data_IF_629471985037
#
_entry.id   IF_629471985037
#
_cell.length_a   1.000
_cell.length_b   1.000
_cell.length_c   1.000
_cell.angle_alpha   90.00
_cell.angle_beta   90.00
_cell.angle_gamma   90.00
#
_symmetry.space_group_name_H-M   'P 1'
#
loop_
_entity.id
_entity.type
_entity.pdbx_description
1 polymer ?
#
# COMPACT_ATOMS: atom_id res chain seq x y z
N UNK A 1 -19.10 -41.69 36.95
CA UNK A 1 -18.07 -40.94 36.19
C UNK A 1 -18.87 -40.35 34.48
N UNK A 2 -20.21 -40.03 34.80
CA UNK A 2 -20.66 -39.61 33.68
C UNK A 2 -20.64 -37.96 34.03
N UNK A 3 -20.87 -37.56 35.11
CA UNK A 3 -20.44 -36.08 35.04
C UNK A 3 -19.68 -35.76 34.73
N UNK A 4 -18.38 -35.72 35.28
CA UNK A 4 -16.74 -35.41 35.17
C UNK A 4 -16.87 -35.27 33.34
N UNK A 5 -17.32 -36.10 32.85
CA UNK A 5 -16.96 -36.08 31.45
C UNK A 5 -17.36 -34.80 30.63
N UNK A 6 -18.56 -34.71 31.36
CA UNK A 6 -19.85 -33.54 30.08
C UNK A 6 -19.17 -31.98 31.07
N UNK A 7 -18.47 -31.99 32.23
CA UNK A 7 -18.26 -30.36 32.73
C UNK A 7 -17.02 -30.27 31.89
N UNK A 8 -15.72 -31.69 31.78
CA UNK A 8 -14.48 -31.17 30.73
C UNK A 8 -15.17 -31.08 29.34
N UNK A 9 -15.95 -31.69 29.18
CA UNK A 9 -16.61 -31.14 27.39
C UNK A 9 -17.08 -30.11 27.45
N UNK A 10 -18.09 -29.59 28.58
CA UNK A 10 -18.49 -28.52 28.67
C UNK A 10 -17.46 -27.62 28.57
N UNK A 11 -16.32 -27.26 29.28
CA UNK A 11 -15.36 -26.28 29.36
C UNK A 11 -14.44 -26.57 28.18
N UNK A 12 -13.94 -27.52 27.49
CA UNK A 12 -13.76 -27.46 26.25
C UNK A 12 -14.32 -26.68 24.96
N UNK A 13 -15.73 -26.79 25.03
CA UNK A 13 -16.35 -26.27 24.29
C UNK A 13 -16.52 -24.81 24.17
N UNK A 14 -16.49 -24.41 25.65
CA UNK A 14 -16.50 -23.19 25.98
C UNK A 14 -14.85 -22.32 25.94
N UNK A 15 -14.22 -23.45 25.86
CA UNK A 15 -12.42 -23.02 25.90
C UNK A 15 -12.36 -22.60 23.69
N UNK A 16 -13.20 -22.87 23.10
CA UNK A 16 -13.13 -23.06 21.74
C UNK A 16 -14.05 -21.79 21.13
N UNK A 17 -15.04 -20.67 21.78
CA UNK A 17 -15.79 -20.24 21.08
C UNK A 17 -15.29 -18.79 21.45
N UNK A 18 -13.94 -18.71 22.55
CA UNK A 18 -13.15 -17.11 21.86
C UNK A 18 -12.49 -17.21 20.27
N UNK A 19 -12.22 -17.89 20.13
CA UNK A 19 -11.34 -18.17 19.02
C UNK A 19 -12.10 -17.81 17.85
N UNK A 20 -13.62 -18.34 17.72
CA UNK A 20 -14.85 -17.65 16.40
C UNK A 20 -14.97 -16.02 16.65
N UNK A 21 -15.21 -15.60 17.61
CA UNK A 21 -15.45 -14.66 17.39
C UNK A 21 -14.51 -13.16 17.64
N UNK A 22 -13.07 -14.19 17.94
CA UNK A 22 -11.92 -13.28 17.05
C UNK A 22 -11.41 -13.25 15.26
N UNK A 23 -11.88 -14.65 15.18
CA UNK A 23 -11.61 -15.21 13.39
C UNK A 23 -12.52 -14.03 12.87
N UNK A 24 -13.74 -13.88 12.87
CA UNK A 24 -14.74 -12.86 12.33
C UNK A 24 -14.18 -11.38 11.92
N UNK A 25 -13.72 -10.75 13.27
CA UNK A 25 -12.80 -9.14 13.29
C UNK A 25 -12.05 -9.36 12.79
N UNK A 26 -11.07 -10.30 12.75
CA UNK A 26 -9.42 -10.42 12.00
C UNK A 26 -9.83 -10.73 10.49
N UNK A 27 -10.30 -11.56 10.13
CA UNK A 27 -10.64 -11.75 8.64
C UNK A 27 -11.16 -10.82 8.06
N UNK A 28 -12.61 -9.96 8.78
CA UNK A 28 -13.00 -8.34 7.92
C UNK A 28 -11.94 -7.54 8.16
N UNK A 29 -10.89 -7.37 8.99
CA UNK A 29 -9.37 -6.87 9.32
C UNK A 29 -8.99 -6.35 7.78
N UNK A 30 -8.37 -8.21 8.09
CA UNK A 30 -7.67 -8.76 6.35
C UNK A 30 -8.33 -8.16 5.22
N UNK A 31 -9.33 -8.52 5.07
CA UNK A 31 -9.94 -8.39 3.91
C UNK A 31 -10.37 -6.33 3.30
N UNK A 32 -10.83 -5.41 4.45
CA UNK A 32 -10.96 -4.23 4.68
C UNK A 32 -8.98 -3.63 4.16
N UNK A 33 -7.92 -4.22 4.54
CA UNK A 33 -6.60 -4.21 4.01
C UNK A 33 -6.78 -4.19 3.07
N UNK A 34 -7.08 -5.58 2.20
CA UNK A 34 -7.04 -5.90 1.29
C UNK A 34 -7.24 -5.26 -0.05
N UNK A 35 -8.75 -5.08 0.26
CA UNK A 35 -9.75 -4.18 -0.41
C UNK A 35 -9.09 -2.98 -0.95
N UNK A 36 -8.54 -2.11 0.13
CA UNK A 36 -8.08 -0.55 0.32
C UNK A 36 -6.48 -1.03 -0.38
N UNK A 37 -5.84 -1.91 -0.14
CA UNK A 37 -4.67 -2.23 -1.24
C UNK A 37 -4.85 -2.36 -2.42
N UNK A 38 -5.96 -3.23 -2.70
CA UNK A 38 -6.32 -3.21 -4.87
C UNK A 38 -6.45 -2.20 -5.04
N UNK A 39 -7.65 -1.24 -4.65
CA UNK A 39 -8.34 0.06 -4.65
C UNK A 39 -7.08 0.66 -5.07
N UNK A 40 -5.92 1.14 -4.09
CA UNK A 40 -4.58 1.65 -4.45
C UNK A 40 -4.09 0.99 -5.33
N UNK A 41 -3.88 -0.11 -6.00
CA UNK A 41 -3.40 -0.48 -7.12
C UNK A 41 -3.95 -0.15 -8.52
N UNK A 42 -5.16 -0.46 -8.18
CA UNK A 42 -6.15 -0.16 -9.41
C UNK A 42 -5.86 1.47 -9.77
N UNK A 43 -6.27 2.55 -8.78
CA UNK A 43 -5.90 3.84 -8.88
C UNK A 43 -4.28 3.96 -9.43
N UNK A 44 -3.14 3.50 -9.47
CA UNK A 44 -1.79 3.54 -9.72
C UNK A 44 -2.02 3.12 -11.00
N UNK A 45 -2.80 1.72 -11.57
CA UNK A 45 -3.02 1.30 -12.66
C UNK A 45 -3.56 1.98 -13.99
N UNK A 46 -4.90 2.65 -13.12
CA UNK A 46 -5.21 3.81 -14.27
C UNK A 46 -4.88 5.11 -14.26
N UNK A 47 -4.08 5.76 -13.51
CA UNK A 47 -3.31 6.62 -13.98
C UNK A 47 -2.02 6.13 -14.60
N UNK A 48 -1.35 4.63 -15.03
CA UNK A 48 -0.69 4.18 -15.93
C UNK A 48 -1.40 4.52 -17.41
N UNK A 49 -2.08 3.90 -17.00
CA UNK A 49 -3.21 3.76 -18.50
C UNK A 49 -3.34 5.47 -19.10
N UNK A 50 -3.69 6.23 -18.43
CA UNK A 50 -3.84 7.43 -18.41
C UNK A 50 -2.67 7.89 -19.33
N UNK A 51 -1.60 7.73 -18.36
CA UNK A 51 -0.35 8.42 -19.09
C UNK A 51 0.49 7.78 -20.37
N UNK A 52 0.24 6.04 -20.54
CA UNK A 52 0.47 5.75 -21.93
C UNK A 52 -0.13 6.47 -23.04
N UNK A 53 -1.38 6.47 -22.46
CA UNK A 53 -2.40 7.33 -23.66
C UNK A 53 -1.85 8.99 -24.54
N UNK A 54 -1.90 9.39 -23.08
CA UNK A 54 -1.52 11.22 -23.45
C UNK A 54 0.12 11.30 -23.88
N UNK A 55 1.23 10.16 -22.69
CA UNK A 55 2.39 10.16 -23.03
C UNK A 55 2.65 9.13 -24.59
N UNK A 56 1.95 8.61 -24.88
CA UNK A 56 2.04 8.03 -26.60
C UNK A 56 2.29 9.13 -27.69
N UNK A 57 0.50 9.48 -27.23
CA UNK A 57 0.50 10.71 -28.13
C UNK A 57 1.60 11.59 -28.13
N UNK A 58 1.71 12.35 -27.11
CA UNK A 58 2.77 13.01 -26.88
C UNK A 58 4.29 12.98 -27.51
N UNK A 59 4.51 11.83 -27.22
CA UNK A 59 5.97 11.23 -27.40
C UNK A 59 5.74 11.18 -29.18
N UNK A 60 4.85 10.63 -29.73
CA UNK A 60 4.80 10.29 -31.10
C UNK A 60 4.83 11.39 -31.69
N UNK A 61 4.09 12.62 -31.49
CA UNK A 61 3.75 14.08 -31.97
C UNK A 61 5.03 15.22 -31.34
N UNK A 62 5.69 14.86 -30.47
CA UNK A 62 6.17 16.15 -29.68
C UNK A 62 7.51 16.25 -30.16
N UNK A 63 8.29 17.06 -30.20
CA UNK A 63 9.21 17.68 -30.55
C UNK A 63 10.18 18.37 -29.17
N UNK A 64 11.40 18.43 -29.37
CA UNK A 64 12.62 19.11 -28.19
C UNK A 64 12.35 18.31 -26.65
N UNK A 65 12.27 18.77 -25.93
CA UNK A 65 11.83 18.84 -24.66
C UNK A 65 10.35 18.23 -24.01
N UNK A 66 10.04 18.77 -24.89
CA UNK A 66 8.40 17.59 -24.53
C UNK A 66 8.17 16.48 -25.31
N UNK A 67 9.08 16.40 -26.72
CA UNK A 67 8.99 14.80 -26.78
C UNK A 67 9.60 14.08 -25.59
N UNK A 68 10.98 14.29 -25.06
CA UNK A 68 11.50 13.39 -24.03
C UNK A 68 10.30 13.50 -22.48
N UNK A 69 10.04 14.72 -22.55
CA UNK A 69 8.40 14.79 -21.00
C UNK A 69 7.82 13.29 -21.28
N UNK A 70 7.40 13.32 -22.37
CA UNK A 70 5.91 12.27 -22.75
C UNK A 70 6.04 11.22 -22.66
N UNK A 71 7.53 11.11 -23.71
CA UNK A 71 8.61 9.41 -23.06
C UNK A 71 8.83 8.88 -22.03
N UNK A 72 9.52 9.84 -20.96
CA UNK A 72 9.62 9.57 -19.66
C UNK A 72 8.55 9.18 -18.92
N UNK A 73 7.53 9.84 -19.29
CA UNK A 73 6.16 9.60 -18.56
C UNK A 73 5.38 8.18 -19.01
N UNK A 74 5.94 7.87 -20.00
CA UNK A 74 5.40 6.56 -20.75
C UNK A 74 6.33 5.71 -20.18
N UNK A 75 7.92 5.66 -19.94
CA UNK A 75 8.26 5.11 -19.53
C UNK A 75 8.56 4.80 -17.90
N UNK A 76 8.26 5.79 -17.41
CA UNK A 76 7.72 5.50 -15.86
C UNK A 76 6.34 5.12 -15.66
N UNK A 77 5.65 4.81 -16.25
CA UNK A 77 4.13 4.48 -16.22
C UNK A 77 4.52 3.01 -16.88
N UNK A 78 5.21 2.77 -17.63
CA UNK A 78 5.41 0.84 -17.43
C UNK A 78 6.23 0.83 -16.33
N UNK A 79 6.69 1.53 -15.14
CA UNK A 79 7.31 0.32 -14.19
C UNK A 79 5.90 0.93 -12.99
N UNK A 80 4.94 1.63 -12.69
CA UNK A 80 3.60 1.67 -12.41
C UNK A 80 3.06 0.80 -12.74
N UNK A 81 2.68 0.18 -14.01
CA UNK A 81 1.55 -0.72 -14.02
C UNK A 81 1.95 -2.20 -14.02
N UNK A 82 3.43 -1.81 -14.02
CA UNK A 82 4.32 -3.46 -13.39
C UNK A 82 4.29 -3.72 -11.73
N UNK A 83 4.63 -2.77 -11.34
CA UNK A 83 4.24 -2.60 -9.90
C UNK A 83 2.86 -3.04 -9.41
N UNK A 84 1.39 -2.26 -10.38
CA UNK A 84 -0.01 -2.48 -10.00
C UNK A 84 -0.14 -3.49 -10.10
N UNK A 85 0.49 -4.75 -11.36
CA UNK A 85 -0.19 -5.89 -12.14
C UNK A 85 0.54 -6.82 -10.93
N UNK A 86 1.94 -6.99 -10.81
CA UNK A 86 2.50 -7.43 -9.86
C UNK A 86 1.47 -7.74 -8.72
N UNK A 87 1.52 -6.37 -8.02
CA UNK A 87 0.68 -5.91 -6.46
C UNK A 87 -0.75 -7.37 -6.75
N UNK A 88 -1.48 -6.71 -7.68
CA UNK A 88 -2.76 -7.30 -7.84
C UNK A 88 -3.06 -8.69 -7.59
N UNK A 89 -1.82 -8.97 -8.53
CA UNK A 89 -2.12 -10.92 -9.20
C UNK A 89 -1.71 -10.79 -7.40
N UNK A 90 -0.85 -10.65 -6.73
CA UNK A 90 -0.43 -11.08 -5.60
C UNK A 90 -1.34 -11.33 -4.56
N UNK A 91 -2.43 -9.97 -4.10
CA UNK A 91 -3.89 -9.71 -3.68
C UNK A 91 -4.92 -10.53 -4.33
N UNK A 92 -4.71 -10.55 -5.59
CA UNK A 92 -6.23 -11.77 -5.75
C UNK A 92 -5.79 -13.28 -5.19
N UNK A 93 -4.64 -13.53 -5.68
CA UNK A 93 -4.18 -14.72 -4.93
C UNK A 93 -4.37 -15.18 -3.37
N UNK A 94 -4.02 -14.05 -2.59
CA UNK A 94 -4.09 -13.64 -0.80
C UNK A 94 -5.69 -14.46 -0.68
N UNK A 95 -5.42 -14.91 0.78
CA UNK A 95 -6.83 -15.74 1.01
C UNK A 95 -6.75 -14.77 2.36
N UNK A 96 -7.63 -13.73 2.64
CA UNK A 96 -7.56 -12.65 3.78
C UNK A 96 -7.69 -13.35 5.09
N UNK A 97 -8.29 -14.57 5.00
CA UNK A 97 -8.66 -15.75 6.82
C UNK A 97 -7.87 -16.18 6.72
N UNK A 98 -6.74 -16.86 6.11
CA UNK A 98 -5.30 -17.52 6.11
C UNK A 98 -4.62 -17.23 6.88
N UNK A 99 -4.42 -15.51 7.33
CA UNK A 99 -3.41 -15.01 8.12
C UNK A 99 -3.87 -14.96 9.42
N UNK A 100 -2.99 -15.71 10.83
CA UNK A 100 -3.00 -15.33 12.00
C UNK A 100 -2.86 -13.80 12.15
N UNK A 101 -3.00 -13.56 13.94
CA UNK A 101 -2.95 -12.26 13.93
C UNK A 101 -1.30 -11.49 13.58
N UNK A 102 -0.85 -12.47 14.42
CA UNK A 102 0.74 -11.36 14.29
C UNK A 102 1.40 -11.54 12.47
N UNK A 103 0.74 -12.49 12.19
CA UNK A 103 1.00 -12.49 10.24
C UNK A 103 0.42 -11.06 10.19
N UNK A 104 -0.93 -10.71 10.25
CA UNK A 104 -1.77 -9.56 10.23
C UNK A 104 -1.68 -8.40 10.44
N UNK A 105 -0.69 -8.44 11.61
CA UNK A 105 -0.08 -7.55 12.36
C UNK A 105 1.45 -6.79 11.42
N UNK A 106 2.04 -7.84 10.86
CA UNK A 106 3.76 -7.76 10.50
C UNK A 106 3.24 -7.46 8.91
N UNK A 107 2.02 -8.16 7.89
CA UNK A 107 1.58 -7.38 6.96
C UNK A 107 1.62 -6.00 6.37
N UNK A 108 0.44 -5.72 7.90
CA UNK A 108 -0.34 -4.27 7.71
C UNK A 108 1.12 -3.12 8.35
N UNK A 109 1.57 -3.28 9.44
CA UNK A 109 2.72 -2.33 9.63
C UNK A 109 4.05 -2.76 8.58
N UNK A 110 4.47 -3.77 7.56
CA UNK A 110 5.20 -3.81 6.49
C UNK A 110 4.48 -2.85 5.62
N UNK A 111 3.30 -2.71 5.31
CA UNK A 111 2.60 -1.93 4.12
C UNK A 111 2.91 -0.84 4.23
N UNK A 112 2.21 -0.29 5.37
CA UNK A 112 2.94 1.49 6.01
C UNK A 112 3.91 1.59 5.77
N UNK A 113 5.27 0.85 6.11
CA UNK A 113 6.91 1.08 6.49
C UNK A 113 7.32 1.30 4.78
N UNK A 114 6.73 0.61 3.81
CA UNK A 114 7.01 0.56 2.37
C UNK A 114 6.33 1.56 1.73
N UNK A 115 4.93 2.37 2.19
CA UNK A 115 4.25 3.45 1.76
C UNK A 115 5.32 4.52 2.20
N UNK A 116 5.65 4.62 3.35
CA UNK A 116 6.52 6.21 4.24
C UNK A 116 7.74 5.97 3.33
N UNK A 117 8.52 4.45 2.83
CA UNK A 117 9.50 4.61 2.21
C UNK A 117 9.94 4.72 0.80
N UNK A 118 8.63 4.63 0.42
CA UNK A 118 8.56 5.11 -1.09
C UNK A 118 8.06 6.62 -1.07
N UNK A 119 7.20 6.84 -0.44
CA UNK A 119 7.26 8.09 -0.46
C UNK A 119 8.49 9.10 0.08
N UNK A 120 9.45 8.23 0.47
CA UNK A 120 10.92 9.28 0.82
C UNK A 120 11.73 9.02 -0.73
N UNK A 121 11.38 8.48 -1.33
CA UNK A 121 11.95 8.20 -2.58
C UNK A 121 11.18 8.34 -3.85
N UNK A 122 10.17 8.98 -3.55
CA UNK A 122 9.49 10.50 -4.39
C UNK A 122 9.75 11.04 -3.95
N UNK A 123 10.50 11.95 -3.24
CA UNK A 123 11.29 13.30 -3.02
C UNK A 123 12.90 12.71 -3.62
N UNK A 124 13.36 11.96 -3.62
CA UNK A 124 14.40 11.33 -4.57
C UNK A 124 14.27 11.75 -5.89
N UNK A 125 13.19 11.24 -6.37
CA UNK A 125 13.05 11.15 -7.79
C UNK A 125 12.35 13.00 -8.34
N UNK A 126 11.72 13.66 -7.60
CA UNK A 126 11.75 15.18 -7.81
C UNK A 126 12.74 15.68 -7.70
N UNK A 127 13.66 15.47 -7.18
CA UNK A 127 15.27 15.94 -6.06
C UNK A 127 15.99 15.87 -8.04
N UNK A 128 16.07 14.69 -8.40
CA UNK A 128 16.93 14.04 -9.10
C UNK A 128 16.24 14.68 -10.62
N UNK A 129 14.93 15.44 -10.59
CA UNK A 129 14.34 15.67 -11.68
C UNK A 129 14.07 17.18 -11.89
N UNK A 130 14.38 17.91 -10.47
CA UNK A 130 15.30 19.13 -10.44
C UNK A 130 16.53 19.33 -10.42
N UNK A 131 17.98 18.60 -10.73
CA UNK A 131 18.80 18.34 -10.66
C UNK A 131 19.03 18.23 -12.04
N UNK A 132 18.49 17.48 -12.89
CA UNK A 132 18.09 17.31 -14.49
C UNK A 132 17.95 18.90 -15.31
N UNK A 133 16.70 19.19 -14.96
CA UNK A 133 16.35 20.36 -15.43
C UNK A 133 17.32 21.69 -15.19
N UNK A 134 18.33 21.74 -13.62
CA UNK A 134 19.10 22.39 -13.55
C UNK A 134 20.72 22.17 -14.63
N UNK A 135 20.65 20.86 -14.45
CA UNK A 135 21.89 20.65 -15.61
C UNK A 135 21.98 21.15 -16.93
N UNK A 136 20.35 20.82 -17.06
CA UNK A 136 19.98 21.39 -18.64
C UNK A 136 20.27 22.71 -19.02
N UNK A 137 20.24 23.55 -18.09
CA UNK A 137 20.81 25.23 -18.37
C UNK A 137 22.33 25.31 -18.83
N UNK A 138 23.26 24.72 -18.40
CA UNK A 138 24.40 24.99 -19.24
C UNK A 138 25.03 23.47 -19.90
N UNK A 139 24.33 22.51 -20.08
CA UNK A 139 24.45 21.33 -21.04
C UNK A 139 24.49 21.97 -22.58
N UNK A 140 25.63 21.48 -23.19
CA UNK A 140 25.42 21.67 -24.67
C UNK A 140 25.35 20.50 -25.31
N UNK A 141 25.21 19.50 -24.95
CA UNK A 141 24.88 18.56 -25.44
C UNK A 141 23.22 17.58 -24.42
N UNK A 142 22.47 17.45 -25.56
CA UNK A 142 21.12 16.63 -24.50
C UNK A 142 20.38 17.41 -23.75
N UNK A 143 20.38 18.85 -23.79
CA UNK A 143 19.61 19.79 -23.04
C UNK A 143 18.04 19.58 -23.25
N UNK A 144 17.29 19.46 -24.59
CA UNK A 144 16.06 19.18 -24.28
C UNK A 144 15.76 17.69 -23.64
N UNK A 145 16.38 16.69 -23.95
CA UNK A 145 16.24 15.36 -23.23
C UNK A 145 16.57 15.51 -21.47
N UNK A 146 17.66 16.15 -21.04
CA UNK A 146 17.40 16.47 -19.58
C UNK A 146 16.29 16.99 -19.24
N UNK A 147 15.77 18.19 -19.34
CA UNK A 147 14.48 19.13 -19.20
C UNK A 147 13.74 18.41 -19.43
N UNK A 148 13.52 17.56 -20.45
CA UNK A 148 11.89 16.47 -20.72
C UNK A 148 11.84 15.40 -19.75
N UNK A 149 13.45 14.50 -19.71
CA UNK A 149 12.92 14.09 -18.36
C UNK A 149 13.16 14.39 -16.79
N UNK A 150 13.17 15.44 -16.58
CA UNK A 150 13.96 16.14 -15.82
C UNK A 150 12.43 16.57 -15.22
N UNK A 151 11.59 16.61 -15.81
CA UNK A 151 9.83 17.24 -15.75
C UNK A 151 9.49 16.01 -15.43
N UNK A 152 9.81 15.03 -16.48
CA UNK A 152 9.06 14.16 -15.52
C UNK A 152 8.94 13.45 -14.64
N UNK A 153 10.37 12.87 -14.40
CA UNK A 153 10.32 12.38 -12.99
C UNK A 153 10.30 13.46 -11.97
N UNK A 154 9.89 14.93 -12.14
CA UNK A 154 9.13 15.88 -10.99
C UNK A 154 7.53 15.58 -11.11
N UNK A 155 7.44 15.44 -12.36
CA UNK A 155 5.31 14.76 -12.32
C UNK A 155 5.37 13.75 -11.49
N UNK A 156 6.16 12.82 -11.87
CA UNK A 156 5.99 11.51 -11.59
C UNK A 156 5.94 11.35 -9.97
N UNK A 157 7.61 11.62 -9.56
CA UNK A 157 7.78 11.61 -8.28
C UNK A 157 6.33 12.33 -6.93
N UNK A 158 5.61 13.58 -7.65
CA UNK A 158 4.39 14.64 -6.85
C UNK A 158 3.67 13.61 -6.38
N UNK A 159 3.65 12.96 -7.96
CA UNK A 159 2.13 12.14 -8.25
C UNK A 159 2.15 10.66 -7.06
N UNK A 160 3.57 10.35 -7.53
CA UNK A 160 3.87 8.70 -6.48
C UNK A 160 3.39 9.18 -5.01
N UNK A 161 4.30 10.41 -4.88
CA UNK A 161 4.61 10.97 -2.74
C UNK A 161 3.15 11.38 -2.26
N UNK A 162 2.18 12.02 -3.73
CA UNK A 162 0.34 12.00 -2.66
C UNK A 162 0.25 10.55 -2.94
N UNK A 163 0.29 9.78 -3.51
CA UNK A 163 -0.46 8.87 -3.84
C UNK A 163 -0.37 7.85 -2.52
N UNK A 164 0.98 7.72 -2.22
CA UNK A 164 1.85 7.06 -1.05
C UNK A 164 1.48 7.70 0.42
N UNK A 165 1.35 9.04 0.44
CA UNK A 165 0.68 9.59 1.55
C UNK A 165 -0.55 9.51 1.82
N UNK A 166 -1.20 9.43 0.68
CA UNK A 166 -2.91 9.13 0.63
C UNK A 166 -3.41 7.79 0.93
N UNK A 167 -2.77 7.05 0.57
CA UNK A 167 -3.25 5.42 0.96
C UNK A 167 -2.52 4.85 2.14
N UNK A 168 -1.68 5.34 2.67
CA UNK A 168 -0.73 5.53 3.98
C UNK A 168 -1.95 5.91 4.90
N UNK A 169 -2.15 6.90 4.96
CA UNK A 169 -3.28 7.68 5.79
C UNK A 169 -4.19 7.10 5.72
N UNK A 170 -4.85 6.31 4.63
CA UNK A 170 -5.99 5.42 4.44
C UNK A 170 -5.75 3.81 5.28
N UNK A 171 -4.69 3.70 5.43
CA UNK A 171 -4.32 2.06 5.55
C UNK A 171 -3.99 2.30 7.21
N UNK A 172 -3.43 3.70 7.82
CA UNK A 172 -3.11 4.16 8.97
C UNK A 172 -4.44 4.40 9.51
N UNK A 173 -6.10 4.72 9.21
CA UNK A 173 -6.79 5.07 10.05
C UNK A 173 -7.19 3.14 10.16
N UNK A 174 -6.79 2.36 9.89
CA UNK A 174 -7.56 0.89 9.84
C UNK A 174 -6.92 0.07 11.24
N UNK A 175 -5.46 0.53 11.25
CA UNK A 175 -4.80 0.74 12.86
C UNK A 175 -5.53 0.65 14.30
N UNK A 176 -7.00 1.54 14.07
CA UNK A 176 -7.24 1.51 14.78
C UNK A 176 -8.13 0.12 15.93
N UNK A 177 -8.97 -0.63 14.31
CA UNK A 177 -9.26 -1.54 14.33
C UNK A 177 -8.31 -2.67 14.89
N UNK A 178 -7.29 -3.12 14.61
CA UNK A 178 -6.23 -3.68 14.78
C UNK A 178 -5.94 -3.48 16.49
N UNK A 179 -5.26 -2.14 16.58
CA UNK A 179 -5.65 -1.95 18.07
C UNK A 179 -6.56 -2.74 18.98
N UNK A 180 -7.73 -2.18 18.33
CA UNK A 180 -9.08 -2.79 19.04
C UNK A 180 -8.92 -4.53 19.67
N UNK A 181 -8.27 -5.23 18.48
CA UNK A 181 -8.15 -6.77 18.27
C UNK A 181 -6.84 -6.81 19.65
N UNK A 182 -5.90 -6.20 19.09
CA UNK A 182 -5.07 -6.49 19.98
C UNK A 182 -5.09 -5.71 21.78
N UNK A 183 -5.60 -5.36 21.71
CA UNK A 183 -5.69 -4.48 23.02
C UNK A 183 -6.06 -5.28 24.23
N UNK A 184 -5.57 -5.78 25.52
CA UNK A 184 -5.22 -6.33 26.33
C UNK A 184 -5.97 -6.66 27.10
N UNK A 185 -6.44 -5.26 27.53
CA UNK A 185 -7.90 -4.89 28.59
C UNK A 185 -9.23 -3.99 27.69
N UNK A 186 -10.33 -4.78 28.80
CA UNK A 186 -11.14 -4.79 28.47
C UNK A 186 -12.03 -4.07 29.93
N UNK A 187 -12.54 -3.18 30.00
CA UNK A 187 -13.09 -2.22 31.65
C UNK A 187 -14.66 -3.06 31.05
N UNK A 188 -14.61 -3.84 32.44
CA UNK A 188 -16.12 -4.57 33.02
C UNK A 188 -16.83 -4.00 34.41
N UNK A 189 -18.03 -4.25 34.09
CA UNK A 189 -18.26 -3.24 35.54
C UNK A 189 -17.83 -3.81 36.80
N UNK A 190 -17.24 -4.50 36.36
CA UNK A 190 -16.89 -5.25 38.19
C UNK A 190 -14.96 -4.96 38.36
N UNK A 191 -14.40 -4.52 36.82
CA UNK A 191 -13.12 -4.01 37.49
C UNK A 191 -12.14 -4.57 36.18
N UNK A 192 -10.93 -4.36 36.14
CA UNK A 192 -10.06 -4.81 35.07
C UNK A 192 -9.47 -5.86 34.47
N UNK A 193 -10.34 -6.33 33.13
CA UNK A 193 -9.66 -7.70 32.97
C UNK A 193 -8.61 -7.66 31.66
N UNK A 194 -7.31 -8.71 31.74
CA UNK A 194 -6.32 -8.47 31.35
C UNK A 194 -6.65 -9.83 30.74
N UNK A 195 -6.69 -10.07 28.71
CA UNK A 195 -6.20 -11.25 28.72
C UNK A 195 -4.97 -11.48 28.15
N UNK A 196 -4.31 -12.44 28.67
CA UNK A 196 -3.55 -12.83 28.30
C UNK A 196 -3.88 -13.89 26.80
N UNK A 197 -3.14 -13.99 25.76
CA UNK A 197 -3.40 -14.89 24.54
C UNK A 197 -1.88 -15.77 24.76
N UNK A 198 -2.01 -16.60 24.85
CA UNK A 198 -0.86 -17.53 24.97
C UNK A 198 -1.29 -18.85 23.74
#
# INVERSE_FOLDING_TARGET
MTNQLKIILFALLMGLMPLAFAQGGLEDFNLKRQQTSMAGMWTLGGWAAANFVVGGIGWARGSGSNMYFHQGNVLWNTVNAGIAGVALYSLYNADPGSLGLFESIKEHYGLEKTLLFNAGLDVGYMAAGFYLRERAKTATKNQDMLKGYGSALILQGAFLFVFDLALYGIINQQSKQLEALISPVYLTPEGFGMVLRF
#
